data_IF_701965989538
#
_entry.id   IF_701965989538
#
_cell.length_a   1.000
_cell.length_b   1.000
_cell.length_c   1.000
_cell.angle_alpha   90.00
_cell.angle_beta   90.00
_cell.angle_gamma   90.00
#
_symmetry.space_group_name_H-M   'P 1'
#
loop_
_entity.id
_entity.type
_entity.pdbx_description
1 polymer ?
#
# COMPACT_ATOMS: atom_id res chain seq x y z
N UNK A 1 -0.84 -20.65 4.83
CA UNK A 1 -1.92 -19.29 5.42
C UNK A 1 -1.53 -18.36 5.25
N UNK A 2 -2.91 -17.66 4.94
CA UNK A 2 -3.20 -16.05 4.99
C UNK A 2 -3.23 -15.58 6.34
N UNK A 3 -2.54 -14.91 7.16
CA UNK A 3 -2.57 -14.77 8.51
C UNK A 3 -3.45 -13.07 8.06
N UNK A 4 -4.48 -13.43 9.44
CA UNK A 4 -5.57 -12.21 9.13
C UNK A 4 -5.41 -11.71 10.33
N UNK A 5 -6.22 -10.85 10.35
CA UNK A 5 -6.67 -9.75 12.00
C UNK A 5 -7.35 -10.40 12.83
N UNK A 6 -8.34 -11.72 12.28
CA UNK A 6 -9.03 -12.89 13.21
C UNK A 6 -8.38 -13.87 13.28
N UNK A 7 -7.46 -14.33 12.70
CA UNK A 7 -6.57 -15.86 12.33
C UNK A 7 -6.29 -16.09 11.21
N UNK A 8 -6.05 -17.49 11.46
CA UNK A 8 -5.25 -17.67 9.59
C UNK A 8 -6.14 -18.38 9.09
N UNK A 9 -6.12 -18.15 7.53
CA UNK A 9 -7.29 -18.60 6.91
C UNK A 9 -6.64 -19.16 5.60
N UNK A 10 -7.33 -20.12 5.20
CA UNK A 10 -6.74 -20.91 3.82
C UNK A 10 -6.53 -19.89 2.97
N UNK A 11 -5.53 -19.87 2.30
CA UNK A 11 -5.14 -19.06 1.33
C UNK A 11 -6.77 -19.29 0.11
N UNK A 12 -7.18 -20.17 -0.23
CA UNK A 12 -8.41 -20.63 -0.96
C UNK A 12 -9.78 -19.70 -0.47
N UNK A 13 -9.49 -18.91 0.11
CA UNK A 13 -10.25 -17.94 0.94
C UNK A 13 -9.93 -16.60 0.83
N UNK A 14 -9.34 -16.63 0.32
CA UNK A 14 -8.82 -15.18 0.16
C UNK A 14 -9.28 -14.44 -1.04
N UNK A 15 -9.85 -14.66 -2.35
CA UNK A 15 -10.78 -14.42 -3.20
C UNK A 15 -10.45 -13.51 -3.92
N UNK A 16 -11.07 -12.54 -4.19
CA UNK A 16 -10.58 -10.99 -4.46
C UNK A 16 -10.28 -9.87 -3.66
N UNK A 17 -8.45 -9.40 -3.77
CA UNK A 17 -7.51 -9.34 -2.70
C UNK A 17 -7.48 -7.93 -3.38
N UNK A 18 -7.12 -6.66 -2.12
CA UNK A 18 -6.77 -5.61 -2.79
C UNK A 18 -5.21 -5.73 -1.88
N UNK A 19 -3.98 -5.45 -2.03
CA UNK A 19 -2.77 -5.82 -1.30
C UNK A 19 -2.06 -4.75 -0.90
N UNK A 20 -2.67 -3.54 -1.18
CA UNK A 20 -2.04 -2.14 -0.34
C UNK A 20 -3.08 -0.96 -0.60
N UNK A 21 -3.28 -1.15 1.35
CA UNK A 21 -4.46 -0.11 1.31
C UNK A 21 -3.95 -0.10 2.57
N UNK A 22 -4.59 1.36 3.01
CA UNK A 22 -4.75 2.26 4.85
C UNK A 22 -6.52 2.36 4.64
N UNK A 23 -6.50 1.27 5.99
CA UNK A 23 -8.13 1.49 6.19
C UNK A 23 -8.11 2.10 7.78
N UNK A 24 -6.95 2.07 8.75
CA UNK A 24 -6.93 3.15 9.31
C UNK A 24 -5.24 3.31 9.50
N UNK A 25 -5.18 5.37 9.50
CA UNK A 25 -4.00 5.17 9.58
C UNK A 25 -3.65 7.07 10.05
N UNK A 26 -2.66 6.56 10.17
CA UNK A 26 -1.82 8.00 10.56
C UNK A 26 -0.77 8.79 9.90
N UNK A 27 -1.18 9.66 8.36
CA UNK A 27 -0.63 9.54 7.36
C UNK A 27 0.28 11.64 7.52
N UNK A 28 -0.05 11.76 9.24
CA UNK A 28 0.41 13.57 9.48
C UNK A 28 1.91 13.52 8.87
N UNK A 29 2.57 12.82 9.30
CA UNK A 29 4.23 12.92 8.85
C UNK A 29 4.30 13.65 7.60
N UNK A 30 3.26 13.20 6.55
CA UNK A 30 3.10 14.52 5.36
C UNK A 30 2.72 15.66 5.44
N UNK A 31 2.57 16.11 6.63
CA UNK A 31 1.56 17.29 6.70
C UNK A 31 2.72 18.31 6.31
N UNK A 32 2.12 19.60 5.32
CA UNK A 32 3.13 20.38 5.17
C UNK A 32 2.19 21.55 5.23
N UNK A 33 2.81 22.50 5.83
CA UNK A 33 2.29 23.90 6.03
C UNK A 33 1.63 25.01 5.20
N UNK A 34 0.43 24.57 4.78
CA UNK A 34 0.37 26.00 3.77
C UNK A 34 0.74 27.62 3.59
N UNK A 35 1.53 27.57 2.19
CA UNK A 35 2.37 29.35 2.01
C UNK A 35 1.57 30.26 2.21
N UNK A 36 0.10 29.84 1.64
CA UNK A 36 -0.65 31.24 1.65
C UNK A 36 -1.79 31.23 2.26
N UNK A 37 -2.76 32.57 2.37
CA UNK A 37 -3.56 33.09 3.41
C UNK A 37 -4.77 31.95 3.29
N UNK A 38 -5.36 31.35 2.18
CA UNK A 38 -6.10 30.69 1.87
C UNK A 38 -6.07 29.04 2.73
N UNK A 39 -4.90 29.17 1.68
CA UNK A 39 -4.49 27.48 2.71
C UNK A 39 -4.02 28.01 4.13
N UNK A 40 -3.86 28.65 4.76
CA UNK A 40 -3.77 28.54 6.08
C UNK A 40 -5.66 28.35 6.66
N UNK A 41 -6.45 28.97 5.81
CA UNK A 41 -7.89 28.88 6.34
C UNK A 41 -8.52 27.51 6.52
N UNK A 42 -7.96 26.95 5.16
CA UNK A 42 -8.37 25.52 5.32
C UNK A 42 -7.50 24.16 5.25
N UNK A 43 -6.62 24.54 6.17
CA UNK A 43 -5.26 23.53 6.40
C UNK A 43 -6.30 22.31 7.70
N UNK A 44 -7.08 22.94 8.73
CA UNK A 44 -7.75 22.59 8.84
C UNK A 44 -9.46 21.97 8.99
N UNK A 45 -9.78 22.48 8.10
CA UNK A 45 -11.15 22.81 7.51
C UNK A 45 -11.52 21.16 6.47
N UNK A 46 -12.90 20.82 7.41
CA UNK A 46 -13.33 19.17 6.52
C UNK A 46 -14.03 19.62 4.97
N UNK A 47 -13.72 18.43 4.11
CA UNK A 47 -14.15 18.31 2.80
C UNK A 47 -15.46 18.71 2.63
N UNK A 48 -15.89 19.87 1.94
CA UNK A 48 -17.23 19.78 1.53
C UNK A 48 -16.94 20.58 -0.29
N UNK A 49 -18.36 20.45 -0.60
CA UNK A 49 -17.74 20.67 -2.13
C UNK A 49 -17.92 22.27 -2.49
N UNK A 50 -17.41 23.04 -1.68
CA UNK A 50 -17.12 24.67 -1.61
C UNK A 50 -15.70 24.56 -1.83
N UNK A 51 -14.89 23.42 -0.84
CA UNK A 51 -13.57 23.58 -0.90
C UNK A 51 -12.57 22.31 -1.52
N UNK A 52 -13.47 21.33 -1.98
CA UNK A 52 -12.86 19.89 -2.42
C UNK A 52 -11.40 20.48 -3.58
N UNK A 53 -11.99 21.46 -4.54
CA UNK A 53 -11.00 21.59 -5.30
C UNK A 53 -9.73 22.20 -5.11
N UNK A 54 -9.59 23.42 -2.90
CA UNK A 54 -8.00 22.73 -3.25
C UNK A 54 -7.75 22.23 -2.45
N UNK A 55 -8.51 20.72 -1.73
CA UNK A 55 -7.64 19.73 -0.89
C UNK A 55 -7.56 18.59 -2.25
N UNK A 56 -7.79 18.60 -3.36
CA UNK A 56 -7.27 17.94 -4.55
C UNK A 56 -5.84 18.16 -4.82
N UNK A 57 -5.54 19.91 -4.57
CA UNK A 57 -4.35 19.90 -4.78
C UNK A 57 -3.05 19.87 -3.71
N UNK A 58 -3.58 19.80 -2.92
CA UNK A 58 -3.05 20.55 -1.80
C UNK A 58 -3.63 18.97 -0.81
N UNK A 59 -2.99 18.23 -1.13
CA UNK A 59 -3.84 16.84 -0.06
C UNK A 59 -2.93 16.73 1.11
N UNK A 60 -1.98 17.02 1.19
CA UNK A 60 -0.45 17.16 2.22
C UNK A 60 -1.23 18.42 3.33
N UNK A 61 -1.33 19.13 2.91
CA UNK A 61 -1.79 20.79 3.21
C UNK A 61 -3.14 20.80 4.33
N UNK A 62 -3.87 19.84 4.63
CA UNK A 62 -5.07 19.91 5.20
C UNK A 62 -4.68 18.58 6.19
N UNK A 63 -4.54 19.10 7.54
CA UNK A 63 -4.47 18.03 8.64
C UNK A 63 -5.72 16.97 8.82
N UNK A 64 -7.12 17.40 8.53
CA UNK A 64 -7.82 16.40 8.72
C UNK A 64 -8.23 15.18 7.47
N UNK A 65 -7.20 15.49 6.07
CA UNK A 65 -7.53 14.77 5.34
C UNK A 65 -6.28 13.23 5.60
N UNK A 66 -5.27 13.83 6.64
CA UNK A 66 -4.34 12.56 6.85
C UNK A 66 -4.63 11.80 7.58
N UNK A 67 -5.96 11.60 8.40
CA UNK A 67 -6.33 10.52 9.17
C UNK A 67 -7.50 9.85 8.85
N UNK A 68 -7.34 8.73 8.81
CA UNK A 68 -8.39 7.27 8.52
C UNK A 68 -8.52 6.76 10.20
N UNK A 69 -9.37 7.48 11.07
CA UNK A 69 -9.65 7.08 12.31
C UNK A 69 -10.80 6.76 12.40
N UNK A 70 -12.23 6.92 11.91
CA UNK A 70 -13.60 6.45 11.93
C UNK A 70 -13.61 4.95 11.86
N UNK A 71 -13.74 3.90 11.98
CA UNK A 71 -14.24 2.55 12.18
C UNK A 71 -15.79 2.54 11.72
N UNK A 72 -16.62 3.52 12.01
CA UNK A 72 -17.77 3.51 11.19
C UNK A 72 -18.03 3.88 9.49
N UNK A 73 -16.93 4.90 9.44
CA UNK A 73 -16.63 5.05 8.15
C UNK A 73 -15.88 4.02 7.31
N UNK A 74 -14.59 3.61 7.68
CA UNK A 74 -13.94 2.32 7.17
C UNK A 74 -14.92 1.34 6.85
N UNK A 75 -16.01 0.72 7.78
CA UNK A 75 -16.76 -0.18 7.59
C UNK A 75 -17.70 0.25 6.00
N UNK A 76 -18.07 1.40 5.85
CA UNK A 76 -19.25 1.84 5.16
C UNK A 76 -18.47 2.00 3.83
N UNK A 77 -17.18 2.01 3.60
CA UNK A 77 -16.41 2.39 2.42
C UNK A 77 -16.17 0.74 2.23
N UNK A 78 -15.67 -0.17 2.93
CA UNK A 78 -15.75 -1.42 2.94
C UNK A 78 -16.18 -2.42 2.62
N UNK A 79 -17.93 -2.27 2.65
CA UNK A 79 -19.20 -2.47 2.32
C UNK A 79 -19.17 -2.60 0.96
N UNK A 80 -18.69 -1.33 0.45
CA UNK A 80 -19.11 -1.09 -0.85
C UNK A 80 -17.80 -2.30 -2.10
N UNK A 81 -16.95 -2.31 -1.60
CA UNK A 81 -16.10 -3.31 -1.69
C UNK A 81 -16.68 -4.60 -1.45
N UNK A 82 -16.78 -4.96 -0.59
CA UNK A 82 -17.80 -6.39 -0.04
C UNK A 82 -18.92 -6.87 -1.25
N UNK A 83 -19.92 -5.82 -1.41
CA UNK A 83 -20.69 -6.47 -2.20
C UNK A 83 -20.56 -5.79 -3.60
N UNK A 84 -19.57 -6.32 -4.05
CA UNK A 84 -19.12 -6.72 -5.62
C UNK A 84 -18.17 -7.82 -5.37
N UNK A 85 -18.10 -8.57 -4.59
CA UNK A 85 -17.26 -9.43 -4.37
C UNK A 85 -15.74 -9.37 -4.24
N UNK A 86 -15.52 -8.35 -3.45
CA UNK A 86 -14.29 -8.42 -2.71
C UNK A 86 -14.26 -9.04 -1.38
N UNK A 87 -13.42 -9.83 -1.01
CA UNK A 87 -13.24 -10.58 0.10
C UNK A 87 -11.22 -10.19 0.68
N UNK A 88 -10.81 -9.65 0.19
CA UNK A 88 -9.78 -9.82 0.90
C UNK A 88 -8.86 -8.40 1.48
N UNK A 89 -8.42 -7.37 1.84
CA UNK A 89 -7.80 -6.37 2.51
C UNK A 89 -6.51 -6.42 3.14
N UNK A 90 -5.70 -5.72 2.57
CA UNK A 90 -4.34 -5.74 3.03
C UNK A 90 -4.24 -4.09 3.55
N UNK A 91 -4.08 -4.00 4.75
CA UNK A 91 -3.53 -2.77 5.48
C UNK A 91 -2.37 -2.65 6.18
N UNK A 92 -1.30 -1.70 4.75
CA UNK A 92 0.01 -1.81 5.40
C UNK A 92 0.32 -0.47 6.34
N UNK A 93 -0.36 -0.07 7.43
CA UNK A 93 -0.19 0.83 8.27
C UNK A 93 0.13 0.31 9.34
N UNK A 94 1.85 0.13 8.89
CA UNK A 94 2.97 -0.05 9.73
C UNK A 94 3.31 1.12 10.63
N UNK A 95 4.58 0.87 11.36
CA UNK A 95 5.48 1.87 12.13
C UNK A 95 5.38 2.98 11.52
N UNK A 96 5.03 4.40 11.73
CA UNK A 96 4.88 5.42 11.05
C UNK A 96 3.67 6.00 10.44
N UNK A 97 2.57 4.77 10.37
CA UNK A 97 1.68 5.47 10.22
C UNK A 97 0.17 5.12 10.91
N UNK A 98 0.73 4.94 12.37
CA UNK A 98 0.00 4.71 13.10
C UNK A 98 -1.59 4.04 12.75
N UNK A 99 -1.28 2.85 12.44
CA UNK A 99 -2.00 1.45 12.38
C UNK A 99 -2.69 1.00 13.71
N UNK A 100 -3.98 1.08 13.36
CA UNK A 100 -4.72 0.42 14.82
C UNK A 100 -5.16 -1.47 14.18
N UNK A 101 -4.43 -2.23 14.95
CA UNK A 101 -4.45 -3.65 14.74
C UNK A 101 -6.08 -4.04 15.48
N UNK A 102 -6.14 -3.56 17.03
CA UNK A 102 -7.39 -4.12 17.52
C UNK A 102 -9.03 -3.29 15.90
N UNK A 103 -8.57 -2.12 16.23
CA UNK A 103 -10.14 -1.88 15.49
C UNK A 103 -10.18 -2.16 14.09
N UNK A 104 -8.86 -2.84 13.46
CA UNK A 104 -9.01 -2.68 12.32
C UNK A 104 -10.06 -4.59 12.37
N UNK A 105 -10.15 -5.63 13.46
CA UNK A 105 -9.82 -6.98 13.59
C UNK A 105 -11.74 -6.80 14.19
N UNK A 106 -12.26 -5.02 14.36
CA UNK A 106 -13.49 -4.68 14.48
C UNK A 106 -13.91 -4.75 13.34
N UNK A 107 -13.00 -3.64 12.12
CA UNK A 107 -13.56 -3.23 11.37
C UNK A 107 -13.96 -4.96 10.19
N UNK A 108 -12.94 -5.95 10.43
CA UNK A 108 -13.37 -7.08 9.53
C UNK A 108 -14.58 -8.35 10.30
N UNK A 109 -14.56 -7.97 11.62
CA UNK A 109 -15.83 -8.66 11.93
C UNK A 109 -17.52 -8.07 11.33
N UNK A 110 -17.38 -7.05 11.48
CA UNK A 110 -18.41 -5.96 11.25
C UNK A 110 -18.72 -6.24 9.40
N UNK A 111 -17.54 -6.22 8.40
CA UNK A 111 -17.45 -6.56 6.96
C UNK A 111 -17.53 -7.90 6.66
N UNK A 112 -17.09 -8.65 7.35
CA UNK A 112 -16.78 -10.51 6.96
C UNK A 112 -15.98 -10.25 6.37
N UNK A 113 -14.74 -8.99 5.90
CA UNK A 113 -13.62 -9.01 5.13
C UNK A 113 -12.74 -9.84 5.44
N UNK A 114 -11.92 -10.82 5.06
CA UNK A 114 -9.97 -10.87 5.43
C UNK A 114 -9.45 -9.71 5.70
N UNK A 115 -8.92 -9.31 6.71
CA UNK A 115 -8.52 -7.99 7.25
C UNK A 115 -6.77 -8.33 7.60
N UNK A 116 -5.54 -7.78 6.77
CA UNK A 116 -4.33 -8.31 6.89
C UNK A 116 -3.53 -7.11 7.52
N UNK A 117 -2.77 -7.46 8.81
CA UNK A 117 -2.21 -6.24 8.88
C UNK A 117 -0.76 -6.13 8.68
N UNK A 118 0.05 -5.04 7.89
CA UNK A 118 0.79 -5.24 7.74
C UNK A 118 1.84 -5.15 8.90
N UNK A 119 3.33 -5.76 9.28
CA UNK A 119 4.17 -4.92 10.28
C UNK A 119 5.93 -4.43 9.59
N UNK A 120 6.10 -3.59 9.58
CA UNK A 120 7.84 -2.99 9.50
C UNK A 120 7.76 -1.04 9.87
N UNK A 121 8.47 -0.14 9.05
CA UNK A 121 8.88 0.52 9.41
C UNK A 121 8.80 1.40 8.27
N UNK A 122 8.00 2.92 8.15
CA UNK A 122 7.76 3.59 6.78
C UNK A 122 9.08 4.54 6.73
N UNK A 123 8.70 5.58 5.95
CA UNK A 123 9.84 6.47 5.64
C UNK A 123 10.14 7.13 6.98
N UNK A 124 11.57 7.59 6.90
CA UNK A 124 12.22 8.10 8.18
C UNK A 124 11.58 9.22 8.80
N UNK A 125 10.80 10.37 7.75
CA UNK A 125 10.20 11.52 8.55
C UNK A 125 8.95 10.85 9.46
N UNK A 126 8.36 9.72 9.55
CA UNK A 126 7.40 9.50 10.46
C UNK A 126 8.28 8.85 11.92
N UNK A 127 9.16 8.25 11.68
CA UNK A 127 10.08 7.55 12.51
C UNK A 127 10.54 7.86 13.61
N UNK A 128 9.99 7.72 15.14
CA UNK A 128 10.72 7.91 16.24
C UNK A 128 12.60 8.14 16.31
N UNK A 129 12.90 8.57 17.29
CA UNK A 129 14.08 9.08 17.31
C UNK A 129 15.11 7.22 17.82
N UNK A 130 13.92 6.61 18.73
CA UNK A 130 14.53 5.32 19.25
C UNK A 130 14.10 4.14 17.94
N UNK A 131 13.66 4.02 16.99
CA UNK A 131 13.32 3.33 15.78
C UNK A 131 14.65 3.73 15.15
N UNK A 132 14.82 5.66 14.76
CA UNK A 132 16.11 5.85 14.38
C UNK A 132 17.74 5.13 14.48
N UNK A 133 17.77 4.91 15.77
CA UNK A 133 18.39 4.51 16.85
C UNK A 133 18.73 3.37 16.62
N UNK A 134 17.67 2.45 16.17
CA UNK A 134 17.73 0.80 16.77
C UNK A 134 18.78 -0.17 15.16
N UNK A 135 19.30 -1.14 15.89
CA UNK A 135 20.06 -2.25 14.88
C UNK A 135 19.29 -2.92 13.47
N UNK A 136 19.50 -3.26 12.85
CA UNK A 136 19.26 -4.47 11.68
C UNK A 136 18.27 -5.75 12.63
N UNK A 137 19.14 -6.00 13.83
CA UNK A 137 18.29 -7.22 14.70
C UNK A 137 17.52 -6.69 15.41
N UNK A 138 17.35 -5.25 16.04
CA UNK A 138 16.39 -4.76 16.77
C UNK A 138 15.19 -4.89 15.93
N UNK A 139 15.56 -4.25 14.86
CA UNK A 139 14.09 -4.01 14.00
C UNK A 139 13.44 -5.48 13.15
N UNK A 140 14.27 -6.35 12.87
CA UNK A 140 13.81 -7.60 12.71
C UNK A 140 13.47 -8.64 14.09
N UNK A 141 13.69 -8.34 14.93
CA UNK A 141 13.19 -8.65 16.43
C UNK A 141 11.68 -8.36 16.43
N UNK A 142 11.40 -6.95 16.10
CA UNK A 142 10.08 -6.06 16.16
C UNK A 142 9.40 -7.15 15.07
N UNK A 143 9.53 -7.07 13.82
CA UNK A 143 9.08 -7.48 12.42
C UNK A 143 8.81 -8.88 12.95
N UNK A 144 9.31 -9.53 13.41
CA UNK A 144 9.28 -11.26 13.54
C UNK A 144 8.70 -11.60 14.95
N UNK A 145 8.52 -10.46 15.73
CA UNK A 145 7.29 -10.65 17.26
C UNK A 145 5.95 -10.56 16.96
N UNK A 146 5.93 -8.82 16.05
CA UNK A 146 4.82 -8.82 15.28
C UNK A 146 4.15 -10.01 14.49
N UNK A 147 5.11 -10.91 13.93
CA UNK A 147 4.10 -11.81 12.74
C UNK A 147 4.05 -13.17 13.59
N UNK A 148 4.77 -13.26 15.25
CA UNK A 148 4.50 -14.50 15.70
C UNK A 148 3.89 -14.50 17.00
N UNK A 149 3.88 -13.56 17.39
CA UNK A 149 3.44 -12.85 19.01
C UNK A 149 2.42 -12.38 18.84
N UNK A 150 2.55 -11.26 18.60
CA UNK A 150 1.22 -9.87 18.01
C UNK A 150 1.94 -8.44 17.79
N UNK A 151 1.33 -7.71 17.18
CA UNK A 151 1.23 -6.45 16.78
C UNK A 151 1.28 -5.24 18.31
N UNK A 152 2.39 -4.65 18.64
CA UNK A 152 2.37 -3.54 19.87
C UNK A 152 1.37 -4.59 21.48
N UNK A 153 1.82 -5.91 21.54
CA UNK A 153 1.39 -6.41 22.48
C UNK A 153 -0.45 -6.94 22.69
N UNK A 154 -0.68 -6.40 21.48
CA UNK A 154 -2.22 -6.86 20.82
C UNK A 154 -1.56 -8.91 20.68
N UNK A 155 -3.28 -9.41 20.53
CA UNK A 155 -3.25 -10.83 19.94
C UNK A 155 -3.31 -10.68 18.49
N UNK A 156 -3.44 -9.54 17.72
CA UNK A 156 -3.61 -9.29 16.58
C UNK A 156 -1.97 -9.44 16.09
N UNK A 157 -1.89 -10.67 14.78
CA UNK A 157 -0.91 -10.65 14.37
C UNK A 157 -0.69 -10.71 13.20
N UNK A 158 0.58 -9.62 12.52
CA UNK A 158 0.86 -9.41 11.05
C UNK A 158 0.95 -10.41 10.36
N UNK A 159 0.30 -10.19 9.04
CA UNK A 159 0.41 -11.22 8.13
C UNK A 159 1.26 -10.71 6.87
N UNK A 160 2.11 -9.83 6.69
CA UNK A 160 2.61 -9.30 5.64
C UNK A 160 3.92 -8.15 6.34
N UNK A 161 4.93 -8.31 5.93
CA UNK A 161 5.80 -7.63 6.18
C UNK A 161 5.87 -5.96 5.33
N UNK A 162 5.51 -4.94 5.89
CA UNK A 162 5.69 -3.68 4.73
C UNK A 162 4.11 -2.90 5.53
N UNK A 163 4.28 -1.42 5.02
CA UNK A 163 4.73 -1.60 3.97
C UNK A 163 6.59 -0.93 4.28
N UNK A 164 7.23 -1.34 3.71
CA UNK A 164 8.81 -0.96 4.28
C UNK A 164 9.54 0.51 3.16
N UNK A 165 9.48 1.47 4.22
CA UNK A 165 9.79 2.79 3.58
C UNK A 165 11.02 3.14 2.99
N UNK A 166 11.17 3.86 1.71
CA UNK A 166 11.93 4.65 1.25
C UNK A 166 12.06 5.85 0.70
N UNK A 167 12.59 6.72 0.74
CA UNK A 167 13.16 7.93 0.36
C UNK A 167 13.99 8.03 -0.69
N UNK A 168 14.11 9.39 -1.05
CA UNK A 168 15.31 9.78 -2.13
C UNK A 168 15.97 10.87 -1.85
N UNK A 169 17.39 10.90 -1.15
CA UNK A 169 17.91 9.71 -1.06
C UNK A 169 17.51 9.13 0.07
N UNK A 170 17.75 7.81 -0.23
CA UNK A 170 18.06 6.67 0.86
C UNK A 170 18.63 6.66 1.95
N UNK A 171 17.67 6.92 3.08
CA UNK A 171 18.16 6.89 4.11
C UNK A 171 19.00 5.54 5.51
N UNK A 172 19.61 6.20 6.06
CA UNK A 172 20.13 4.93 6.64
C UNK A 172 19.66 3.84 7.67
N UNK A 173 18.47 4.73 8.23
CA UNK A 173 17.12 4.08 8.38
C UNK A 173 16.40 3.18 7.77
N UNK A 174 16.30 4.04 7.20
CA UNK A 174 15.10 2.66 5.89
C UNK A 174 16.56 1.85 5.12
N UNK A 175 17.67 2.20 4.85
CA UNK A 175 18.18 0.99 4.69
C UNK A 175 18.16 -0.16 5.82
N UNK A 176 18.33 0.00 6.84
CA UNK A 176 18.35 -0.64 8.03
C UNK A 176 17.18 -1.67 8.25
N UNK A 177 15.89 -0.90 7.69
CA UNK A 177 14.65 -1.50 7.59
C UNK A 177 14.70 -2.67 6.27
N UNK A 178 14.90 -2.15 5.36
CA UNK A 178 15.08 -2.83 4.45
C UNK A 178 16.03 -4.32 4.44
N UNK A 179 17.04 -4.15 5.10
CA UNK A 179 17.55 -5.38 5.65
C UNK A 179 17.25 -6.24 7.17
N UNK A 180 16.36 -5.57 7.98
CA UNK A 180 15.42 -6.35 8.81
C UNK A 180 14.35 -6.95 8.18
N UNK A 181 13.80 -6.46 7.33
CA UNK A 181 12.49 -7.11 6.62
C UNK A 181 12.93 -8.40 5.66
N UNK A 182 14.08 -8.16 5.15
CA UNK A 182 14.72 -9.40 4.60
C UNK A 182 15.01 -10.92 5.46
N UNK A 183 15.78 -10.12 6.40
CA UNK A 183 15.57 -11.00 7.83
C UNK A 183 14.21 -11.51 8.03
N UNK A 184 13.39 -11.25 8.22
CA UNK A 184 12.59 -11.47 9.21
C UNK A 184 11.39 -11.98 8.30
N UNK A 185 11.64 -11.59 6.47
CA UNK A 185 11.00 -12.71 5.93
C UNK A 185 11.47 -14.39 5.78
N UNK A 186 12.75 -13.99 5.91
CA UNK A 186 13.66 -15.62 6.29
C UNK A 186 13.08 -16.23 7.43
N UNK A 187 12.87 -15.44 8.44
CA UNK A 187 12.42 -16.31 9.79
C UNK A 187 11.19 -16.60 9.65
N UNK A 188 10.23 -15.73 8.87
CA UNK A 188 8.99 -15.84 9.02
C UNK A 188 8.19 -16.71 7.93
N UNK A 189 8.74 -16.49 6.60
CA UNK A 189 8.02 -16.92 5.32
C UNK A 189 7.15 -15.97 5.18
N UNK A 190 6.98 -14.39 5.87
CA UNK A 190 6.23 -13.45 5.23
C UNK A 190 6.71 -12.77 3.97
N UNK A 191 5.74 -12.35 3.20
CA UNK A 191 6.31 -11.52 1.60
C UNK A 191 6.53 -9.96 2.29
N UNK A 192 7.03 -9.86 1.89
CA UNK A 192 7.85 -8.04 1.65
C UNK A 192 6.98 -6.99 0.68
N UNK A 193 6.32 -5.80 0.97
CA UNK A 193 6.01 -5.07 0.60
C UNK A 193 7.07 -3.82 0.77
N UNK A 194 7.12 -3.21 -0.24
CA UNK A 194 8.47 -2.11 -0.34
C UNK A 194 7.25 -0.77 -0.93
N UNK A 195 7.06 0.33 -0.53
CA UNK A 195 6.95 1.67 -0.60
C UNK A 195 8.29 2.32 -0.95
N UNK A 196 8.35 2.07 -2.20
CA UNK A 196 9.49 2.86 -3.42
C UNK A 196 9.05 4.10 -3.01
N UNK A 197 10.54 5.13 -3.59
CA UNK A 197 10.62 6.52 -3.60
C UNK A 197 9.63 7.04 -4.68
N UNK A 198 8.25 6.89 -4.40
CA UNK A 198 7.35 7.42 -5.23
C UNK A 198 7.35 8.71 -6.03
N UNK A 199 7.60 9.65 -4.93
CA UNK A 199 8.35 10.97 -5.62
C UNK A 199 9.60 11.45 -6.26
N UNK A 200 10.30 10.53 -6.66
CA UNK A 200 11.46 10.46 -7.38
C UNK A 200 11.52 9.69 -8.61
N UNK A 201 10.78 10.03 -9.29
CA UNK A 201 10.33 9.04 -10.33
C UNK A 201 11.51 8.84 -11.68
N UNK A 202 12.24 9.48 -11.42
CA UNK A 202 13.38 8.63 -12.44
C UNK A 202 14.37 8.25 -11.47
N UNK A 203 14.70 7.75 -10.71
CA UNK A 203 15.64 7.01 -9.26
C UNK A 203 15.09 5.30 -9.71
N UNK A 204 15.75 4.76 -9.61
CA UNK A 204 16.00 3.14 -9.92
C UNK A 204 15.50 2.57 -8.05
N UNK A 205 14.71 3.16 -7.59
CA UNK A 205 14.40 2.73 -5.94
C UNK A 205 14.41 1.28 -5.86
N UNK A 206 13.40 0.81 -6.75
CA UNK A 206 12.52 -1.02 -6.86
C UNK A 206 14.10 -1.67 -7.00
N UNK A 207 14.97 -1.20 -8.28
CA UNK A 207 16.31 -2.16 -8.15
C UNK A 207 16.89 -2.14 -6.85
N UNK A 208 17.10 -0.53 -6.10
CA UNK A 208 18.04 -0.51 -5.01
C UNK A 208 17.21 -1.34 -4.19
N UNK A 209 16.12 -1.24 -3.74
CA UNK A 209 15.50 -2.21 -2.65
C UNK A 209 15.87 -3.78 -3.03
N UNK A 210 15.29 -4.11 -4.34
CA UNK A 210 15.74 -5.22 -4.50
C UNK A 210 17.07 -5.53 -4.26
N UNK A 211 18.10 -5.22 -4.80
CA UNK A 211 19.79 -5.61 -4.38
C UNK A 211 20.02 -5.58 -3.00
N UNK A 212 19.02 -4.38 -2.29
CA UNK A 212 19.27 -4.29 -0.87
C UNK A 212 18.64 -5.82 0.14
N UNK A 213 17.61 -6.12 -0.51
CA UNK A 213 17.20 -7.54 -0.50
C UNK A 213 17.21 -8.71 0.03
N UNK A 214 18.13 -8.56 -1.74
CA UNK A 214 18.58 -9.52 -2.67
C UNK A 214 20.01 -9.70 -1.26
N UNK A 215 21.14 -9.26 -1.08
CA UNK A 215 22.50 -9.00 -0.23
C UNK A 215 21.42 -10.02 0.84
N UNK A 216 21.18 -9.82 1.67
CA UNK A 216 20.19 -10.30 2.98
C UNK A 216 20.31 -11.75 2.49
N UNK A 217 19.72 -12.31 1.12
CA UNK A 217 19.34 -13.42 0.88
C UNK A 217 17.85 -13.67 0.80
N UNK A 218 17.27 -12.45 0.55
CA UNK A 218 15.47 -12.61 0.57
C UNK A 218 15.00 -13.24 -0.74
N UNK A 219 13.89 -14.03 -1.10
CA UNK A 219 13.76 -14.77 -1.81
C UNK A 219 12.25 -13.50 -2.57
N UNK A 220 13.55 -12.85 -4.13
CA UNK A 220 12.78 -11.78 -4.50
C UNK A 220 11.10 -12.00 -5.29
N UNK A 221 10.96 -13.70 -5.38
CA UNK A 221 9.40 -13.78 -5.60
C UNK A 221 8.29 -13.81 -4.53
N UNK A 222 9.36 -13.29 -3.32
CA UNK A 222 7.58 -12.87 -2.61
C UNK A 222 7.92 -11.54 -2.10
N UNK A 223 8.52 -10.47 -2.93
CA UNK A 223 9.12 -9.56 -2.99
C UNK A 223 7.78 -8.62 -3.54
N UNK A 224 7.01 -7.40 -3.00
CA UNK A 224 5.94 -6.42 -3.84
C UNK A 224 6.88 -5.25 -3.85
N UNK A 225 6.91 -4.21 -5.16
CA UNK A 225 7.26 -3.24 -5.29
C UNK A 225 6.28 -2.34 -5.32
N UNK A 226 6.11 -1.42 -4.57
CA UNK A 226 4.70 -0.63 -4.61
C UNK A 226 5.01 0.57 -5.36
N UNK A 227 3.69 1.46 -5.24
CA UNK A 227 3.64 3.06 -6.46
C UNK A 227 4.58 2.63 -7.45
N UNK A 228 4.56 1.93 -8.68
CA UNK A 228 5.15 1.56 -9.58
C UNK A 228 4.68 2.26 -10.72
N UNK A 229 3.49 2.74 -10.42
CA UNK A 229 2.26 3.73 -11.15
C UNK A 229 3.43 4.97 -11.56
N UNK A 230 4.15 5.56 -10.09
CA UNK A 230 5.17 7.10 -10.57
C UNK A 230 6.02 7.11 -11.83
N UNK A 231 6.18 5.54 -12.45
CA UNK A 231 7.01 5.38 -13.33
C UNK A 231 6.71 4.88 -14.54
N UNK A 232 5.53 5.34 -14.84
CA UNK A 232 4.85 5.20 -16.11
C UNK A 232 5.62 5.20 -17.68
N UNK A 233 6.15 6.11 -17.21
CA UNK A 233 6.99 6.51 -18.53
C UNK A 233 8.38 5.86 -18.62
N UNK A 234 8.56 5.09 -17.70
CA UNK A 234 9.74 4.19 -17.69
C UNK A 234 9.55 2.67 -17.89
N UNK A 235 8.83 2.24 -18.85
CA UNK A 235 8.62 1.23 -19.11
C UNK A 235 9.73 0.06 -18.77
N UNK A 236 10.64 0.11 -19.41
CA UNK A 236 12.37 -0.83 -19.19
C UNK A 236 12.60 -0.77 -17.80
N UNK A 237 12.13 0.00 -16.95
CA UNK A 237 12.47 -0.02 -15.47
C UNK A 237 11.74 -0.73 -14.76
N UNK A 238 10.34 -0.69 -15.52
CA UNK A 238 9.29 -1.77 -14.53
C UNK A 238 9.56 -3.54 -15.21
N UNK A 239 9.97 -4.30 -16.24
CA UNK A 239 10.52 -5.28 -16.76
C UNK A 239 11.53 -5.16 -16.03
N UNK A 240 13.15 -4.45 -15.67
CA UNK A 240 13.84 -4.97 -15.38
C UNK A 240 13.31 -5.48 -13.89
N UNK A 241 12.69 -4.32 -13.00
CA UNK A 241 12.08 -5.31 -11.77
C UNK A 241 11.18 -6.44 -11.87
N UNK A 242 10.47 -6.44 -12.93
CA UNK A 242 9.61 -8.22 -12.99
C UNK A 242 10.81 -9.65 -13.59
N UNK A 243 11.74 -9.07 -14.17
CA UNK A 243 12.97 -9.76 -14.49
C UNK A 243 13.65 -10.34 -13.42
N UNK A 244 13.47 -10.11 -12.30
CA UNK A 244 14.45 -10.32 -10.93
C UNK A 244 13.52 -11.66 -10.06
N UNK A 245 11.88 -11.65 -10.74
CA UNK A 245 11.01 -12.44 -9.96
C UNK A 245 10.08 -11.45 -9.23
N UNK A 246 10.50 -10.15 -8.78
CA UNK A 246 9.68 -9.24 -8.03
C UNK A 246 8.47 -9.26 -8.39
N UNK A 247 6.95 -9.30 -7.67
CA UNK A 247 5.68 -8.37 -7.90
C UNK A 247 5.80 -6.75 -8.55
N UNK A 248 5.40 -6.74 -9.33
CA UNK A 248 4.81 -4.67 -9.54
C UNK A 248 3.63 -4.28 -9.50
N UNK A 249 3.37 -3.41 -7.78
CA UNK A 249 2.12 -3.45 -7.83
C UNK A 249 2.00 -1.93 -8.33
N UNK A 250 0.70 -1.27 -8.73
CA UNK A 250 -0.41 -0.46 -9.30
C UNK A 250 -1.19 -0.10 -8.66
N UNK A 251 -0.83 0.78 -7.11
CA UNK A 251 -1.65 0.52 -6.32
C UNK A 251 -2.59 2.29 -6.05
N UNK A 252 -1.95 3.17 -6.90
CA UNK A 252 -2.67 4.65 -6.80
C UNK A 252 -3.62 4.81 -7.65
N UNK A 253 -4.72 3.48 -8.37
CA UNK A 253 -5.93 3.89 -9.06
C UNK A 253 -6.84 4.29 -8.29
N UNK A 254 -7.49 5.83 -8.67
CA UNK A 254 -8.22 6.54 -7.79
C UNK A 254 -7.93 7.81 -7.39
N UNK A 255 -6.32 7.56 -7.47
CA UNK A 255 -5.42 8.64 -7.13
C UNK A 255 -4.72 9.32 -7.92
N UNK A 256 -6.18 10.69 -8.31
CA UNK A 256 -5.82 11.76 -9.78
C UNK A 256 -5.95 13.03 -9.07
N UNK A 257 -5.24 13.63 -8.69
CA UNK A 257 -4.62 14.54 -7.50
C UNK A 257 -3.15 14.89 -8.11
N UNK A 258 -3.05 16.39 -7.74
CA UNK A 258 -1.86 16.71 -7.59
C UNK A 258 -1.34 17.08 -6.14
N UNK A 259 0.01 16.52 -6.11
CA UNK A 259 0.77 17.17 -4.63
C UNK A 259 1.20 18.15 -4.92
N UNK A 260 0.77 19.74 -4.62
CA UNK A 260 1.77 21.20 -4.91
C UNK A 260 2.59 20.80 -3.68
N UNK A 261 3.00 20.08 -2.86
CA UNK A 261 4.12 20.58 -1.64
C UNK A 261 4.58 19.56 -2.40
N UNK A 262 5.09 18.62 -3.22
CA UNK A 262 5.74 18.10 -3.43
C UNK A 262 6.03 18.16 -5.12
N UNK A 263 5.45 18.83 -5.62
CA UNK A 263 5.59 19.06 -7.09
C UNK A 263 5.08 17.57 -8.02
N UNK A 264 4.64 17.24 -7.21
CA UNK A 264 3.90 15.81 -8.06
C UNK A 264 2.41 15.70 -8.42
N UNK A 265 2.31 15.34 -9.80
CA UNK A 265 1.66 14.69 -10.65
C UNK A 265 1.20 13.26 -10.22
N UNK A 266 0.42 13.10 -9.47
CA UNK A 266 -0.24 11.09 -9.99
C UNK A 266 -0.45 11.00 -11.34
N UNK A 267 -0.60 10.14 -11.62
CA UNK A 267 -0.41 9.57 -13.19
C UNK A 267 -2.28 8.94 -13.28
N UNK A 268 -2.71 9.59 -14.05
CA UNK A 268 -4.61 9.28 -14.05
C UNK A 268 -5.15 7.86 -14.80
N UNK A 269 -6.02 7.33 -13.87
CA UNK A 269 -6.06 5.96 -14.24
C UNK A 269 -6.26 5.21 -15.31
N UNK A 270 -6.32 6.39 -16.86
CA UNK A 270 -6.40 5.78 -17.99
C UNK A 270 -5.07 5.59 -18.25
N UNK A 271 -3.76 6.62 -17.58
CA UNK A 271 -2.59 6.24 -18.18
C UNK A 271 -2.17 4.61 -17.31
N UNK A 272 -2.41 4.57 -16.29
CA UNK A 272 -2.33 3.22 -15.18
C UNK A 272 -2.44 1.58 -16.33
N UNK A 273 -4.25 1.58 -16.27
CA UNK A 273 -4.49 1.20 -17.38
C UNK A 273 -3.80 0.64 -18.57
N UNK A 274 -3.72 1.39 -19.40
CA UNK A 274 -2.62 1.20 -20.88
C UNK A 274 -1.60 0.79 -20.67
N UNK A 275 -0.67 1.13 -19.53
CA UNK A 275 0.83 0.89 -18.96
C UNK A 275 0.60 -0.72 -18.40
N UNK A 276 -0.50 -1.20 -17.57
CA UNK A 276 -0.27 -2.40 -17.23
C UNK A 276 -1.16 -2.96 -18.00
N UNK A 277 -2.13 -3.18 -19.32
CA UNK A 277 -2.34 -3.63 -19.94
C UNK A 277 -1.33 -3.99 -21.31
N UNK A 278 -0.09 -3.03 -20.87
CA UNK A 278 0.96 -3.39 -22.11
C UNK A 278 2.02 -4.49 -21.63
N UNK A 279 2.05 -4.33 -20.23
CA UNK A 279 2.94 -5.63 -19.54
C UNK A 279 2.04 -6.90 -19.66
N UNK A 280 0.82 -7.04 -19.34
CA UNK A 280 -0.15 -8.11 -19.94
C UNK A 280 0.18 -8.50 -21.34
N UNK A 281 0.36 -7.89 -22.46
CA UNK A 281 0.59 -8.19 -23.60
C UNK A 281 1.99 -8.46 -23.69
N UNK A 282 3.10 -8.28 -23.02
CA UNK A 282 4.47 -8.79 -22.47
C UNK A 282 4.49 -10.32 -22.18
N UNK A 283 3.24 -10.31 -20.92
CA UNK A 283 3.65 -11.83 -20.73
C UNK A 283 3.82 -11.94 -19.24
N UNK A 284 3.24 -10.25 -18.18
CA UNK A 284 3.56 -10.07 -17.19
C UNK A 284 2.92 -10.24 -15.83
N UNK A 285 1.46 -10.51 -16.70
CA UNK A 285 0.47 -10.94 -15.71
C UNK A 285 0.45 -11.31 -14.08
N UNK A 286 1.22 -12.28 -14.10
CA UNK A 286 1.25 -13.34 -13.10
C UNK A 286 2.31 -12.32 -12.00
N UNK A 287 2.75 -11.11 -12.59
CA UNK A 287 3.33 -10.58 -11.31
C UNK A 287 2.61 -9.06 -11.14
N UNK A 288 1.81 -8.50 -11.74
CA UNK A 288 0.95 -7.82 -11.38
C UNK A 288 0.36 -7.26 -9.96
N UNK A 289 0.26 -7.17 -9.45
CA UNK A 289 -0.95 -6.96 -8.42
C UNK A 289 -1.58 -5.04 -8.44
N UNK A 290 -2.94 -4.94 -8.29
CA UNK A 290 -3.50 -3.77 -8.18
C UNK A 290 -4.61 -3.56 -6.61
N UNK A 291 -3.81 -2.52 -6.81
CA UNK A 291 -4.90 -1.87 -5.46
C UNK A 291 -4.88 -0.27 -5.52
N UNK A 292 -4.98 0.33 -4.30
CA UNK A 292 -5.38 2.17 -4.13
C UNK A 292 -4.77 2.55 -3.65
N UNK A 293 -4.29 2.35 -2.53
CA UNK A 293 -3.39 3.36 -2.08
C UNK A 293 -4.68 4.09 -0.94
N UNK A 294 -5.57 4.01 -0.17
CA UNK A 294 -6.51 4.64 0.40
C UNK A 294 -5.81 5.67 1.45
N UNK A 295 -5.15 6.34 1.17
CA UNK A 295 -4.48 6.87 2.94
C UNK A 295 -4.77 8.56 3.27
N UNK A 296 -5.92 9.29 2.03
CA UNK A 296 -6.05 10.22 2.37
C UNK A 296 -7.89 10.10 2.67
N UNK A 297 -8.65 10.74 3.58
CA UNK A 297 -9.90 11.28 3.13
C UNK A 297 -10.73 11.70 2.51
N UNK A 298 -9.80 12.27 1.04
CA UNK A 298 -10.36 12.58 0.03
C UNK A 298 -10.80 11.39 -1.27
N UNK A 299 -9.95 10.49 -0.87
CA UNK A 299 -10.48 8.99 -1.70
C UNK A 299 -11.15 8.42 -1.32
N UNK A 300 -11.78 8.56 -0.01
CA UNK A 300 -13.27 7.90 0.61
C UNK A 300 -14.19 8.26 -0.25
N UNK A 301 -15.27 7.38 -0.81
CA UNK A 301 -16.73 8.22 -1.31
C UNK A 301 -17.35 8.86 -0.27
N UNK A 302 -16.88 8.53 0.81
CA UNK A 302 -18.07 9.62 1.94
C UNK A 302 -17.17 11.04 1.96
N UNK A 303 -16.00 11.75 0.87
CA UNK A 303 -15.53 13.04 0.99
C UNK A 303 -15.70 12.93 -0.80
N UNK A 304 -16.42 12.31 -1.53
CA UNK A 304 -16.34 11.98 -3.15
C UNK A 304 -14.74 11.66 -4.21
N UNK A 305 -14.24 10.83 -2.86
CA UNK A 305 -13.25 9.80 -3.88
C UNK A 305 -14.30 8.51 -4.56
N UNK A 306 -13.36 8.02 -4.69
CA UNK A 306 -13.39 6.53 -5.60
C UNK A 306 -13.69 5.82 -4.19
N UNK A 307 -13.09 5.63 -3.74
CA UNK A 307 -13.20 4.27 -2.27
C UNK A 307 -12.66 3.19 -2.72
N UNK A 308 -12.52 2.29 -2.33
CA UNK A 308 -11.81 0.43 -2.22
C UNK A 308 -12.69 -0.16 -3.29
N UNK A 309 -13.75 0.67 -3.58
CA UNK A 309 -14.66 -0.31 -4.54
C UNK A 309 -14.19 -0.09 -6.32
N UNK A 310 -13.53 0.60 -6.51
CA UNK A 310 -13.40 1.84 -7.54
C UNK A 310 -12.18 0.32 -8.66
N UNK A 311 -11.57 -0.27 -8.07
CA UNK A 311 -11.29 -1.22 -9.33
C UNK A 311 -12.23 -1.83 -10.08
N UNK A 312 -13.33 -2.89 -9.27
CA UNK A 312 -13.93 -3.47 -9.09
C UNK A 312 -15.12 -2.67 -10.30
N UNK A 313 -15.62 -1.72 -9.71
CA UNK A 313 -16.72 -0.60 -10.24
C UNK A 313 -16.05 -0.01 -11.91
N UNK A 314 -14.93 0.33 -11.76
CA UNK A 314 -14.93 1.36 -12.67
C UNK A 314 -13.28 1.14 -13.55
N UNK A 315 -12.55 0.25 -13.08
CA UNK A 315 -11.10 -0.37 -13.74
C UNK A 315 -11.40 -1.12 -14.35
N UNK A 316 -11.84 -2.32 -13.62
CA UNK A 316 -12.31 -3.59 -14.76
C UNK A 316 -12.51 -3.79 -15.90
N UNK A 317 -13.89 -2.94 -15.72
CA UNK A 317 -14.44 -2.44 -17.14
C UNK A 317 -13.48 -1.67 -18.29
N UNK A 318 -12.95 -1.13 -17.91
CA UNK A 318 -11.59 -0.19 -18.84
C UNK A 318 -10.74 -0.80 -19.07
N UNK A 319 -10.08 -1.95 -18.32
CA UNK A 319 -8.99 -3.04 -18.83
C UNK A 319 -9.77 -3.90 -19.97
N UNK A 320 -10.82 -4.53 -19.74
CA UNK A 320 -11.84 -5.21 -20.88
C UNK A 320 -11.68 -4.08 -22.05
N UNK A 321 -12.16 -2.85 -22.21
CA UNK A 321 -12.10 -2.07 -23.39
C UNK A 321 -10.57 -1.76 -24.21
N UNK A 322 -9.54 -2.16 -22.90
CA UNK A 322 -8.43 -1.57 -23.81
C UNK A 322 -7.47 -3.19 -24.56
N UNK A 323 -8.94 -4.33 -24.39
CA UNK A 323 -8.59 -5.57 -24.97
C UNK A 323 -7.71 -6.81 -23.76
N UNK A 324 -7.57 -6.01 -22.66
CA UNK A 324 -7.39 -7.56 -21.21
C UNK A 324 -8.52 -8.27 -20.77
N UNK A 325 -8.48 -9.64 -20.86
CA UNK A 325 -9.27 -10.57 -20.51
C UNK A 325 -9.74 -10.16 -19.22
N UNK A 326 -11.31 -10.07 -18.78
CA UNK A 326 -11.79 -10.02 -17.55
C UNK A 326 -11.20 -11.27 -16.77
N UNK A 327 -10.82 -11.97 -16.98
CA UNK A 327 -10.29 -13.05 -16.23
C UNK A 327 -8.68 -12.98 -15.96
N UNK A 328 -7.98 -12.19 -16.73
CA UNK A 328 -6.68 -11.79 -16.32
C UNK A 328 -6.27 -11.00 -15.49
N UNK A 329 -7.40 -9.50 -15.47
CA UNK A 329 -7.63 -8.66 -14.68
C UNK A 329 -7.97 -9.18 -13.22
N UNK A 330 -9.00 -10.21 -12.90
CA UNK A 330 -9.23 -10.76 -11.59
C UNK A 330 -8.05 -11.64 -11.82
N UNK A 331 -7.46 -12.51 -12.19
CA UNK A 331 -6.38 -13.49 -12.27
C UNK A 331 -5.23 -12.02 -10.89
N UNK A 332 -4.99 -10.99 -11.41
CA UNK A 332 -4.35 -10.38 -10.38
C UNK A 332 -4.81 -9.58 -9.46
N UNK A 333 -5.86 -9.60 -9.09
CA UNK A 333 -6.81 -9.45 -8.02
C UNK A 333 -6.58 -10.84 -7.08
N UNK A 334 -6.61 -11.85 -7.88
CA UNK A 334 -6.92 -13.72 -6.74
C UNK A 334 -5.76 -14.34 -6.77
N UNK A 335 -5.77 -14.44 -8.04
CA UNK A 335 -4.29 -15.84 -8.46
C UNK A 335 -3.21 -15.25 -7.52
N UNK A 336 -2.39 -14.53 -8.11
CA UNK A 336 -1.18 -13.23 -7.83
C UNK A 336 -1.05 -12.90 -6.15
N UNK A 337 -2.41 -12.05 -5.59
CA UNK A 337 -2.23 -12.27 -4.31
C UNK A 337 -2.27 -13.46 -3.64
N UNK A 338 -3.34 -14.61 -3.68
CA UNK A 338 -3.05 -15.86 -3.49
C UNK A 338 -1.78 -16.75 -3.33
N UNK A 339 -0.87 -16.03 -4.26
CA UNK A 339 0.79 -16.83 -4.51
C UNK A 339 1.32 -15.71 -3.53
N UNK A 340 1.68 -14.50 -3.46
CA UNK A 340 2.40 -13.85 -2.88
C UNK A 340 2.16 -14.10 -1.42
N UNK A 341 1.45 -13.64 -1.15
CA UNK A 341 1.07 -12.59 0.54
C UNK A 341 0.49 -14.12 1.30
N UNK A 342 0.40 -15.44 1.39
CA UNK A 342 0.17 -16.63 2.18
C UNK A 342 1.71 -16.81 2.81
N UNK A 343 2.07 -17.12 4.62
CA UNK A 343 2.89 -17.37 4.75
C UNK A 343 3.46 -18.74 4.68
N UNK A 344 4.74 -18.95 3.80
CA UNK A 344 5.51 -19.94 3.80
C UNK A 344 5.96 -20.47 4.82
N UNK A 345 5.95 -22.20 4.24
CA UNK A 345 6.53 -22.97 6.08
C UNK A 345 7.67 -22.88 6.02
#
# INVERSE_FOLDING_TARGET
>A
MLRTVLGDVDPAEMGITLPHEHVLCDSSAWFSEPTDRQGALLADAEPTLENLWWMRQHPNSNRFLLYLDDVDIAVRELDAYAKLGGRTVVDLSCVGLGGQPEQLAVVSRRTGLNLVFGSGFYVDASLSDDVRAASVEQLTEHIVRDITEGVAGTDVRAGVIGEIGMSHPLTPVEERSLRAAARASLATGAAVSVHTAAHAVEVDSALQAADILGEEGADLSRVIMGHMDTTLHRPDYHRRVLDLGCYVEFDLFGHEFFESENDFISPGDYAKTKAVSRLVAEGYESQILLSHDCCFKIQLRTWGGYGYAHLLQNILPRFVLEGVPESVVLGMMTENPARVLPLQQ
#
